data_IF_456959366636
#
_entry.id   IF_456959366636
#
_cell.length_a   1.000
_cell.length_b   1.000
_cell.length_c   1.000
_cell.angle_alpha   90.00
_cell.angle_beta   90.00
_cell.angle_gamma   90.00
#
_symmetry.space_group_name_H-M   'P 1'
#
loop_
_entity.id
_entity.type
_entity.pdbx_description
1 polymer ?
#
# COMPACT_ATOMS: atom_id res chain seq x y z
N UNK A 1 -23.40 -13.68 -22.74
CA UNK A 1 -23.96 -12.49 -21.76
C UNK A 1 -23.63 -12.70 -20.46
N UNK A 2 -24.54 -13.27 -19.49
CA UNK A 2 -24.44 -13.79 -17.76
C UNK A 2 -23.11 -14.74 -17.85
N UNK A 3 -22.73 -15.65 -18.65
CA UNK A 3 -21.24 -16.43 -18.50
C UNK A 3 -20.01 -15.11 -18.78
N UNK A 4 -19.88 -14.63 -19.62
CA UNK A 4 -18.95 -13.29 -20.22
C UNK A 4 -19.02 -12.53 -19.13
N UNK A 5 -20.37 -12.11 -18.19
CA UNK A 5 -19.79 -11.21 -16.80
C UNK A 5 -19.73 -12.04 -15.82
N UNK A 6 -19.87 -13.49 -15.39
CA UNK A 6 -18.81 -14.20 -14.53
C UNK A 6 -17.54 -14.50 -14.55
N UNK A 7 -17.58 -14.84 -15.65
CA UNK A 7 -15.70 -14.83 -16.50
C UNK A 7 -15.25 -13.65 -15.67
N UNK A 8 -15.63 -12.65 -16.60
CA UNK A 8 -15.07 -10.55 -16.34
C UNK A 8 -14.75 -11.08 -14.64
N UNK A 9 -15.88 -11.04 -13.79
CA UNK A 9 -15.84 -10.82 -12.54
C UNK A 9 -14.72 -12.10 -11.92
N UNK A 10 -14.81 -13.36 -11.83
CA UNK A 10 -13.57 -14.16 -11.55
C UNK A 10 -12.09 -13.85 -11.78
N UNK A 11 -12.15 -12.84 -13.49
CA UNK A 11 -10.76 -12.50 -13.62
C UNK A 11 -10.45 -11.80 -12.88
N UNK A 12 -11.19 -10.15 -12.67
CA UNK A 12 -11.04 -9.23 -11.77
C UNK A 12 -10.72 -9.63 -10.12
N UNK A 13 -11.35 -10.47 -9.50
CA UNK A 13 -11.54 -11.32 -8.89
C UNK A 13 -9.50 -11.91 -8.53
N UNK A 14 -9.36 -12.82 -9.19
CA UNK A 14 -8.05 -13.35 -9.67
C UNK A 14 -7.21 -12.42 -9.00
N UNK A 15 -6.93 -11.43 -9.89
CA UNK A 15 -6.70 -10.36 -10.11
C UNK A 15 -6.24 -9.46 -9.04
N UNK A 16 -7.31 -9.00 -8.01
CA UNK A 16 -7.17 -8.12 -6.81
C UNK A 16 -5.98 -9.30 -6.05
N UNK A 17 -6.87 -10.71 -6.09
CA UNK A 17 -6.17 -11.83 -5.04
C UNK A 17 -4.78 -11.64 -5.35
N UNK A 18 -4.33 -11.52 -6.47
CA UNK A 18 -2.85 -11.87 -7.31
C UNK A 18 -2.23 -10.58 -6.50
N UNK A 19 -2.48 -9.32 -6.49
CA UNK A 19 -2.02 -8.60 -6.29
C UNK A 19 -1.91 -8.26 -4.87
N UNK A 20 -2.40 -9.07 -3.97
CA UNK A 20 -2.54 -8.44 -2.42
C UNK A 20 -1.24 -10.02 -2.05
N UNK A 21 -1.15 -11.50 -2.69
CA UNK A 21 -0.59 -12.05 -2.89
C UNK A 21 1.19 -11.48 -3.40
N UNK A 22 1.22 -10.71 -3.91
CA UNK A 22 2.86 -10.01 -4.44
C UNK A 22 2.58 -9.11 -3.03
N UNK A 23 2.26 -8.27 -2.67
CA UNK A 23 2.34 -7.48 -2.19
C UNK A 23 2.57 -7.45 -0.09
N UNK A 24 1.48 -8.76 0.41
CA UNK A 24 1.63 -8.94 1.35
C UNK A 24 3.50 -9.48 2.02
N UNK A 25 3.95 -10.40 1.52
CA UNK A 25 5.26 -10.84 2.21
C UNK A 25 6.13 -9.23 2.12
N UNK A 26 6.37 -8.49 1.61
CA UNK A 26 7.01 -7.61 1.74
C UNK A 26 6.49 -6.83 2.31
N UNK A 27 5.25 -6.46 3.02
CA UNK A 27 4.86 -6.12 4.22
C UNK A 27 4.91 -6.93 5.46
N UNK A 28 4.64 -8.17 5.48
CA UNK A 28 5.27 -9.11 6.27
C UNK A 28 6.43 -8.41 7.00
N UNK A 29 7.79 -9.07 5.91
CA UNK A 29 8.62 -8.74 5.88
C UNK A 29 9.76 -7.68 6.82
N UNK A 30 8.81 -6.51 6.15
CA UNK A 30 9.09 -5.18 6.84
C UNK A 30 8.62 -5.21 8.62
N UNK A 31 7.32 -5.84 8.91
CA UNK A 31 7.14 -5.42 9.97
C UNK A 31 7.63 -6.67 10.75
N UNK A 32 8.15 -7.63 10.10
CA UNK A 32 9.16 -8.61 11.04
C UNK A 32 10.28 -8.03 11.46
N UNK A 33 11.28 -7.18 10.53
CA UNK A 33 12.64 -6.56 11.12
C UNK A 33 11.72 -5.38 11.95
N UNK A 34 10.99 -4.54 11.61
CA UNK A 34 10.84 -3.62 12.65
C UNK A 34 10.93 -4.50 14.27
N UNK A 35 9.85 -5.45 14.36
CA UNK A 35 9.75 -6.13 15.38
C UNK A 35 11.40 -6.69 16.08
N UNK A 36 12.37 -7.09 15.33
CA UNK A 36 13.10 -7.59 15.49
C UNK A 36 14.01 -6.50 16.43
N UNK A 37 13.81 -5.35 15.35
CA UNK A 37 14.47 -3.93 15.79
C UNK A 37 14.33 -3.34 17.26
N UNK A 38 13.67 -3.61 17.44
CA UNK A 38 13.27 -3.36 19.21
C UNK A 38 14.10 -4.22 19.90
N UNK A 39 14.68 -5.43 19.72
CA UNK A 39 15.83 -6.09 20.75
C UNK A 39 16.86 -5.60 20.12
N UNK A 40 17.61 -4.89 20.01
CA UNK A 40 18.73 -4.40 19.23
C UNK A 40 18.89 -3.29 20.86
N UNK A 41 20.28 -3.23 21.07
CA UNK A 41 20.76 -2.44 21.87
C UNK A 41 20.55 -0.67 21.52
N UNK A 42 20.81 -0.72 20.29
CA UNK A 42 20.56 0.41 19.35
C UNK A 42 19.58 1.08 19.42
N UNK A 43 18.34 0.37 19.50
CA UNK A 43 17.00 0.35 19.88
C UNK A 43 16.72 1.48 20.92
N UNK A 44 17.66 0.85 22.42
CA UNK A 44 17.70 1.91 23.54
C UNK A 44 17.87 3.14 23.40
N UNK A 45 18.83 2.95 22.69
CA UNK A 45 19.69 4.22 22.79
C UNK A 45 19.49 5.80 22.25
N UNK A 46 17.93 4.95 21.29
CA UNK A 46 17.12 6.32 20.72
C UNK A 46 16.63 6.71 21.99
N UNK A 47 16.19 8.17 21.92
CA UNK A 47 15.30 8.69 22.66
C UNK A 47 13.79 8.50 22.59
N UNK A 48 13.31 8.70 23.67
CA UNK A 48 11.40 8.22 23.59
C UNK A 48 10.96 8.69 22.38
N UNK A 49 10.94 10.36 21.99
CA UNK A 49 10.51 10.43 20.81
C UNK A 49 11.13 9.85 19.64
N UNK A 50 11.40 9.11 19.39
CA UNK A 50 11.84 7.95 18.17
C UNK A 50 11.67 7.02 18.37
N UNK A 51 11.52 6.39 19.50
CA UNK A 51 10.82 5.03 20.01
C UNK A 51 9.62 4.98 19.74
N UNK A 52 8.73 5.79 19.83
CA UNK A 52 7.61 5.99 19.92
C UNK A 52 7.05 6.09 18.45
N UNK A 53 8.02 7.17 17.59
CA UNK A 53 8.09 7.00 16.38
C UNK A 53 7.91 6.09 15.35
N UNK A 54 9.13 4.94 15.82
CA UNK A 54 9.07 3.22 15.50
C UNK A 54 7.88 3.23 15.92
N UNK A 55 6.88 3.43 17.22
CA UNK A 55 5.80 2.54 17.11
C UNK A 55 4.61 2.78 16.19
N UNK A 56 4.65 4.21 16.13
CA UNK A 56 3.73 4.80 14.99
C UNK A 56 4.01 4.19 13.46
N UNK A 57 5.25 4.04 13.07
CA UNK A 57 5.64 3.30 11.75
C UNK A 57 4.97 1.91 11.62
N UNK A 58 5.29 0.99 12.68
CA UNK A 58 4.71 -0.10 13.00
C UNK A 58 2.96 -0.31 12.59
N UNK A 59 2.67 0.68 13.47
CA UNK A 59 0.78 0.81 13.48
C UNK A 59 0.56 1.15 12.10
N UNK A 60 1.33 1.88 11.61
CA UNK A 60 0.65 2.30 10.03
C UNK A 60 0.86 0.75 9.05
N UNK A 61 1.93 0.45 9.39
CA UNK A 61 2.27 -1.06 8.63
C UNK A 61 1.38 -2.36 8.78
N UNK A 62 0.85 -1.98 10.19
CA UNK A 62 -0.03 -2.85 10.73
C UNK A 62 -1.44 -3.08 10.11
N UNK A 63 -1.81 -1.62 9.72
CA UNK A 63 -3.00 -1.35 9.41
C UNK A 63 -2.77 -1.35 7.95
N UNK A 64 -1.68 -1.12 6.99
CA UNK A 64 -1.86 -1.08 5.74
C UNK A 64 -1.95 -3.17 5.60
N UNK A 65 -1.24 -4.03 5.97
CA UNK A 65 -1.34 -5.65 6.07
C UNK A 65 -2.75 -6.17 6.39
N UNK A 66 -3.50 -5.27 7.78
CA UNK A 66 -5.04 -5.37 7.55
C UNK A 66 -5.79 -5.03 6.39
N UNK A 67 -5.67 -4.06 5.98
CA UNK A 67 -6.81 -3.46 4.72
C UNK A 67 -6.05 -4.35 3.11
N UNK A 68 -4.66 -4.93 3.36
CA UNK A 68 -4.42 -5.75 2.09
C UNK A 68 -5.23 -7.41 2.52
N UNK A 69 -5.30 -7.60 3.47
CA UNK A 69 -5.69 -8.98 3.94
C UNK A 69 -7.67 -9.22 3.92
N UNK A 70 -8.31 -7.93 4.27
CA UNK A 70 -9.50 -7.60 4.41
C UNK A 70 -10.35 -8.09 3.13
N UNK A 71 -9.87 -8.05 2.04
CA UNK A 71 -10.57 -8.95 0.74
C UNK A 71 -10.94 -10.01 1.42
N UNK A 72 -9.45 -10.98 1.34
CA UNK A 72 -9.27 -12.27 1.27
C UNK A 72 -10.18 -12.73 2.48
N UNK A 73 -10.58 -12.71 3.91
CA UNK A 73 -10.91 -12.02 5.17
C UNK A 73 -12.47 -12.28 4.43
N UNK A 74 -12.74 -11.16 3.81
CA UNK A 74 -14.72 -10.92 3.74
C UNK A 74 -15.16 -11.85 2.63
N UNK A 75 -14.05 -12.29 1.15
CA UNK A 75 -14.70 -13.62 0.42
C UNK A 75 -14.60 -14.75 1.34
N UNK A 76 -13.99 -15.13 2.22
CA UNK A 76 -14.11 -16.31 2.84
C UNK A 76 -15.49 -16.35 3.99
N UNK A 77 -15.76 -15.00 4.63
CA UNK A 77 -16.73 -15.41 5.51
C UNK A 77 -18.06 -14.81 5.01
N UNK A 78 -18.09 -13.75 4.11
CA UNK A 78 -19.19 -13.24 3.68
C UNK A 78 -20.18 -13.82 2.05
N UNK A 79 -18.98 -14.58 1.16
CA UNK A 79 -19.08 -15.31 0.00
C UNK A 79 -18.80 -16.41 -0.34
N UNK A 80 -19.33 -17.42 0.37
CA UNK A 80 -19.09 -18.68 0.01
C UNK A 80 -19.53 -19.54 -1.31
N UNK A 81 -18.89 -19.66 -2.42
CA UNK A 81 -19.31 -20.01 -3.48
C UNK A 81 -19.94 -18.94 -4.17
N UNK A 82 -19.95 -17.89 -4.19
CA UNK A 82 -20.28 -16.76 -5.50
C UNK A 82 -19.57 -15.44 -5.10
N UNK A 83 -18.77 -15.07 -6.24
CA UNK A 83 -18.77 -14.43 -6.35
C UNK A 83 -19.35 -12.87 -6.60
N UNK A 84 -19.29 -11.81 -5.75
CA UNK A 84 -20.38 -10.98 -6.22
C UNK A 84 -19.66 -9.31 -6.85
N UNK A 85 -20.07 -8.55 -7.04
CA UNK A 85 -19.68 -7.32 -8.12
C UNK A 85 -18.92 -6.83 -6.32
N UNK A 86 -20.21 -6.41 -5.21
CA UNK A 86 -19.48 -6.31 -3.84
C UNK A 86 -18.18 -6.58 -3.67
N UNK A 87 -17.73 -7.46 -3.97
CA UNK A 87 -16.54 -8.14 -3.39
C UNK A 87 -15.80 -7.23 -4.38
N UNK A 88 -15.57 -7.36 -5.41
CA UNK A 88 -14.51 -6.66 -6.28
C UNK A 88 -14.37 -5.13 -6.33
N UNK A 89 -15.96 -4.45 -5.90
CA UNK A 89 -15.75 -3.09 -5.57
C UNK A 89 -14.98 -2.95 -3.90
N UNK A 90 -15.20 -3.78 -3.11
CA UNK A 90 -14.95 -3.64 -2.01
C UNK A 90 -13.05 -3.70 -2.08
N UNK A 91 -12.34 -4.83 -2.89
CA UNK A 91 -11.15 -5.28 -2.73
C UNK A 91 -10.58 -4.21 -3.60
N UNK A 92 -11.05 -3.63 -4.39
CA UNK A 92 -10.25 -2.39 -5.63
C UNK A 92 -10.49 -0.94 -4.76
N UNK A 93 -11.20 -0.93 -3.79
CA UNK A 93 -11.26 0.77 -2.83
C UNK A 93 -9.95 0.01 -2.11
N UNK A 94 -10.13 -1.10 -1.07
CA UNK A 94 -9.01 -1.33 0.00
C UNK A 94 -7.21 -1.40 -0.40
N UNK A 95 -7.45 -1.75 -1.56
CA UNK A 95 -6.00 -2.27 -2.27
C UNK A 95 -5.37 -0.76 -2.72
N UNK A 96 -5.69 -0.22 -2.87
CA UNK A 96 -5.25 1.08 -3.28
C UNK A 96 -5.26 2.54 -1.84
N UNK A 97 -6.20 1.95 -0.90
CA UNK A 97 -6.10 2.90 0.17
C UNK A 97 -4.97 2.21 1.05
N UNK A 98 -4.72 1.00 1.33
CA UNK A 98 -3.78 0.20 2.17
C UNK A 98 -2.24 0.40 1.70
N UNK A 99 -2.08 1.64 0.32
CA UNK A 99 -0.44 2.08 0.14
C UNK A 99 -0.57 3.67 0.90
N UNK A 100 -1.61 4.16 1.27
CA UNK A 100 -1.72 5.15 2.19
C UNK A 100 -0.79 4.90 3.41
N UNK A 101 -1.37 4.04 4.38
CA UNK A 101 -0.71 3.89 5.42
C UNK A 101 0.69 2.84 5.34
N UNK A 102 1.12 2.18 4.29
CA UNK A 102 1.87 1.52 3.77
C UNK A 102 3.24 2.53 3.62
N UNK A 103 2.38 3.78 2.78
CA UNK A 103 3.86 4.73 2.32
C UNK A 103 3.94 5.62 3.52
N UNK A 104 3.29 5.73 4.62
CA UNK A 104 3.89 6.79 5.81
C UNK A 104 4.21 5.66 6.94
N UNK A 105 4.36 4.63 6.83
CA UNK A 105 5.22 3.51 7.51
C UNK A 105 7.16 3.66 7.11
N UNK A 106 6.40 3.37 5.85
CA UNK A 106 8.08 2.99 5.23
C UNK A 106 8.71 4.43 5.13
N UNK A 107 8.27 5.31 5.42
CA UNK A 107 8.97 6.75 5.34
C UNK A 107 9.64 6.83 6.63
N UNK A 108 8.45 6.98 7.35
CA UNK A 108 8.87 6.84 9.09
C UNK A 108 10.24 6.09 9.68
N UNK A 109 10.33 4.90 8.69
CA UNK A 109 11.39 4.05 8.93
C UNK A 109 12.49 4.46 8.47
N UNK A 110 12.19 4.99 6.94
CA UNK A 110 13.82 5.55 6.22
C UNK A 110 14.13 6.86 7.08
N UNK A 111 12.90 8.03 7.76
CA UNK A 111 13.46 9.00 8.89
C UNK A 111 14.70 8.14 10.07
N UNK A 112 13.83 6.94 10.23
CA UNK A 112 14.41 7.06 11.19
C UNK A 112 15.66 5.80 11.07
N UNK A 113 15.87 5.26 10.21
CA UNK A 113 17.31 4.50 9.90
C UNK A 113 18.33 5.31 9.41
N UNK A 114 17.69 6.67 8.63
CA UNK A 114 18.32 7.65 8.19
C UNK A 114 19.12 8.32 9.34
N UNK A 115 18.18 8.90 10.46
CA UNK A 115 18.85 9.71 11.74
C UNK A 115 19.66 8.91 12.27
N UNK A 116 19.41 7.48 12.71
CA UNK A 116 20.52 6.04 13.25
C UNK A 116 21.76 6.56 12.58
N UNK A 117 22.09 6.51 11.38
CA UNK A 117 23.09 6.24 10.46
C UNK A 117 24.03 7.74 10.17
N UNK A 118 23.21 9.03 10.01
CA UNK A 118 23.66 9.96 9.60
C UNK A 118 24.12 10.74 11.06
N UNK A 119 23.04 10.90 11.81
CA UNK A 119 23.04 11.09 12.96
C UNK A 119 22.37 12.68 13.26
N UNK A 120 21.92 13.24 12.03
CA UNK A 120 21.55 14.80 11.83
C UNK A 120 19.86 14.66 11.47
N UNK A 121 19.40 15.39 11.77
CA UNK A 121 17.38 15.70 11.65
C UNK A 121 16.96 15.70 10.09
N UNK A 122 17.79 17.21 9.97
CA UNK A 122 18.17 17.75 8.32
C UNK A 122 17.62 16.67 7.26
N UNK A 123 19.20 16.30 7.46
CA UNK A 123 19.51 15.13 6.22
C UNK A 123 18.83 13.69 6.29
N UNK A 124 18.37 13.28 7.64
CA UNK A 124 17.37 12.32 7.68
C UNK A 124 15.89 12.73 6.91
N UNK A 125 15.29 13.73 7.01
CA UNK A 125 13.70 14.84 6.93
C UNK A 125 14.05 14.74 5.60
N UNK A 126 15.27 15.15 4.56
CA UNK A 126 15.56 15.66 3.51
C UNK A 126 15.10 14.22 2.44
N UNK A 127 16.10 13.09 3.18
CA UNK A 127 15.97 11.43 2.61
C UNK A 127 14.36 10.85 2.70
N UNK A 128 13.70 11.08 4.07
CA UNK A 128 12.37 10.65 4.05
C UNK A 128 11.33 11.40 3.06
N UNK A 129 11.83 12.54 3.06
CA UNK A 129 11.28 14.03 2.09
C UNK A 129 10.88 12.99 0.83
N UNK A 130 12.36 12.92 0.04
CA UNK A 130 12.30 12.33 -1.31
C UNK A 130 11.58 11.07 -1.20
N UNK A 131 12.23 10.20 -0.51
CA UNK A 131 11.25 9.01 -0.59
C UNK A 131 9.42 9.11 -0.34
N UNK A 132 8.85 9.72 0.19
CA UNK A 132 8.04 10.07 -0.07
C UNK A 132 7.55 10.59 -1.09
N UNK A 133 7.99 11.73 -1.61
CA UNK A 133 7.99 12.38 -2.63
C UNK A 133 7.99 11.43 -3.68
N UNK A 134 8.66 10.25 -4.02
CA UNK A 134 8.84 9.50 -4.91
C UNK A 134 7.94 8.56 -4.70
N UNK A 135 7.46 7.67 -3.65
CA UNK A 135 6.06 7.00 -3.95
C UNK A 135 5.28 7.90 -4.24
N UNK A 136 4.80 8.59 -3.56
CA UNK A 136 3.27 9.71 -3.70
C UNK A 136 3.21 10.02 -5.62
N UNK A 137 4.39 10.47 -6.15
CA UNK A 137 4.92 9.64 -7.50
C UNK A 137 4.15 8.59 -8.48
N UNK A 138 4.98 8.00 -7.75
CA UNK A 138 4.52 6.48 -8.66
C UNK A 138 3.25 5.82 -8.08
N UNK A 139 2.81 5.60 -7.23
CA UNK A 139 1.92 5.20 -6.20
C UNK A 139 0.26 5.76 -6.89
N UNK A 140 0.29 6.97 -6.38
CA UNK A 140 -0.85 7.62 -6.91
C UNK A 140 -0.45 9.02 -7.99
N UNK A 141 0.50 9.47 -8.25
CA UNK A 141 0.45 10.43 -9.55
C UNK A 141 0.48 9.93 -10.81
N UNK A 142 1.27 9.05 -11.01
CA UNK A 142 1.34 8.12 -12.52
C UNK A 142 -0.36 7.66 -13.01
N UNK A 143 -0.41 7.09 -11.63
CA UNK A 143 -1.77 5.94 -12.47
C UNK A 143 -3.05 7.31 -13.11
N UNK A 144 -2.91 8.33 -11.73
CA UNK A 144 -3.81 9.21 -12.02
C UNK A 144 -3.74 9.96 -13.21
N UNK A 145 -2.54 10.50 -13.66
CA UNK A 145 -2.51 10.68 -14.94
C UNK A 145 -2.62 9.96 -16.25
N UNK A 146 -2.34 8.72 -16.52
CA UNK A 146 -2.34 7.58 -17.00
C UNK A 146 -4.20 7.38 -17.07
N UNK A 147 -4.93 7.43 -15.98
CA UNK A 147 -6.65 7.36 -16.53
C UNK A 147 -6.84 8.66 -16.99
N UNK A 148 -6.86 9.88 -16.26
CA UNK A 148 -7.22 11.03 -17.19
C UNK A 148 -6.74 11.68 -18.55
N UNK A 149 -5.28 10.85 -19.30
CA UNK A 149 -5.00 10.51 -20.36
C UNK A 149 -5.77 9.58 -21.32
N UNK A 150 -6.77 8.58 -20.79
CA UNK A 150 -7.31 7.90 -21.29
C UNK A 150 -8.88 7.83 -21.75
N UNK A 151 -9.32 8.52 -20.61
CA UNK A 151 -10.19 9.65 -20.67
C UNK A 151 -10.30 10.90 -21.73
N UNK A 152 -9.35 11.54 -21.86
CA UNK A 152 -9.76 12.52 -22.93
C UNK A 152 -9.30 12.01 -24.32
N UNK A 153 -8.78 10.86 -24.29
CA UNK A 153 -8.64 10.35 -25.91
C UNK A 153 -10.18 9.54 -26.25
N UNK A 154 -10.43 9.41 -25.15
CA UNK A 154 -12.42 8.68 -25.38
C UNK A 154 -13.08 9.66 -25.11
N UNK A 155 -13.24 11.34 -24.82
CA UNK A 155 -13.51 12.09 -25.28
C UNK A 155 -13.93 12.90 -26.38
N UNK A 156 -12.33 12.46 -27.27
CA UNK A 156 -12.19 13.01 -28.51
C UNK A 156 -12.78 12.26 -29.92
N UNK A 157 -14.44 13.26 -30.43
CA UNK A 157 -15.28 12.50 -31.39
C UNK A 157 -14.47 11.92 -32.26
N UNK A 158 -14.07 10.24 -32.52
CA UNK A 158 -13.89 9.94 -34.09
C UNK A 158 -14.81 10.47 -34.91
N UNK A 159 -14.82 11.33 -35.27
CA UNK A 159 -15.27 12.52 -36.46
C UNK A 159 -14.59 13.51 -37.33
N UNK A 160 -14.90 12.51 -38.85
CA UNK A 160 -14.13 12.50 -40.01
C UNK A 160 -13.00 12.09 -40.84
N UNK A 161 -13.42 10.81 -40.99
CA UNK A 161 -13.00 10.39 -42.79
C UNK A 161 -14.10 9.76 -43.05
#
# INVERSE_FOLDING_TARGET
>A
MENEQRESLEDEASHATDEARMVLPGVQAILGFQLVAVFNQRFHDLTDRLQFLHLVAFLFLAVAMGLIMAPAAYHRQAERGCLTRRFVNFASLLLPLSLVPLTVGIVIDTYLLAWLIIGGEMPSLCIAAGLLMFLVALWFVVPQRARRARERARSEPRGAA
#
